data_IF_561777864426
#
_entry.id   IF_561777864426
#
_cell.length_a   1.000
_cell.length_b   1.000
_cell.length_c   1.000
_cell.angle_alpha   90.00
_cell.angle_beta   90.00
_cell.angle_gamma   90.00
#
_symmetry.space_group_name_H-M   'P 1'
#
loop_
_entity.id
_entity.type
_entity.pdbx_description
1 polymer ?
#
# COMPACT_ATOMS: atom_id res chain seq x y z
N UNK A 1 -15.48 -12.43 -4.05
CA UNK A 1 -15.30 -11.92 -5.20
C UNK A 1 -14.01 -10.85 -5.82
N UNK A 2 -13.09 -10.82 -6.59
CA UNK A 2 -11.77 -10.57 -7.13
C UNK A 2 -12.39 -8.99 -7.88
N UNK A 3 -12.04 -8.34 -7.55
CA UNK A 3 -11.99 -6.54 -8.12
C UNK A 3 -10.45 -5.70 -8.53
N UNK A 4 -10.44 -5.76 -9.71
CA UNK A 4 -9.18 -5.07 -10.15
C UNK A 4 -10.15 -3.31 -11.12
N UNK A 5 -9.25 -2.37 -10.47
CA UNK A 5 -9.73 -1.09 -11.15
C UNK A 5 -8.34 -0.19 -10.92
N UNK A 6 -8.45 0.32 -12.11
CA UNK A 6 -7.88 1.65 -12.97
C UNK A 6 -8.51 2.80 -11.40
N UNK A 7 -7.38 3.22 -10.93
CA UNK A 7 -7.90 4.85 -10.17
C UNK A 7 -6.81 5.47 -10.62
N UNK A 8 -7.36 7.05 -10.27
CA UNK A 8 -6.60 8.24 -10.67
C UNK A 8 -6.16 8.96 -9.46
N UNK A 9 -5.34 9.39 -9.14
CA UNK A 9 -4.94 10.02 -8.35
C UNK A 9 -3.96 11.46 -8.69
N UNK A 10 -4.24 12.10 -8.10
CA UNK A 10 -3.56 13.53 -8.93
C UNK A 10 -3.16 13.64 -9.99
N UNK A 11 -4.26 12.92 -11.33
CA UNK A 11 -3.77 12.92 -12.80
C UNK A 11 -2.78 11.72 -13.01
N UNK A 12 -2.22 11.06 -11.85
CA UNK A 12 -1.34 9.74 -12.60
C UNK A 12 -1.69 7.99 -11.90
N UNK A 13 -2.02 7.55 -12.85
CA UNK A 13 -3.35 6.12 -12.95
C UNK A 13 -2.40 5.35 -11.40
N UNK A 14 -2.96 4.73 -11.07
CA UNK A 14 -2.77 3.27 -9.83
C UNK A 14 -3.78 1.97 -10.45
N UNK A 15 -3.70 0.42 -9.72
CA UNK A 15 -4.24 0.15 -9.95
C UNK A 15 -4.71 -0.53 -8.29
N UNK A 16 -5.78 -0.44 -8.39
CA UNK A 16 -6.66 -0.88 -6.91
C UNK A 16 -7.44 -2.28 -7.26
N UNK A 17 -6.61 -2.81 -6.09
CA UNK A 17 -6.75 -5.11 -5.84
C UNK A 17 -8.06 -4.73 -4.83
N UNK A 18 -9.29 -5.58 -5.01
CA UNK A 18 -10.12 -6.18 -3.62
C UNK A 18 -10.10 -7.34 -3.65
N UNK A 19 -9.92 -8.17 -2.63
CA UNK A 19 -10.39 -9.45 -2.63
C UNK A 19 -11.42 -9.77 -1.45
N UNK A 20 -12.17 -9.93 -1.75
CA UNK A 20 -13.06 -10.35 -0.80
C UNK A 20 -13.28 -11.89 -0.12
N UNK A 21 -12.78 -12.01 1.14
CA UNK A 21 -12.07 -13.27 2.02
C UNK A 21 -12.97 -13.48 2.83
N UNK A 22 -13.42 -14.81 3.42
CA UNK A 22 -14.31 -15.25 4.76
C UNK A 22 -14.04 -14.00 5.56
N UNK A 23 -15.15 -13.41 6.05
CA UNK A 23 -15.25 -12.34 7.18
C UNK A 23 -13.97 -11.24 7.20
N UNK A 24 -13.34 -10.97 6.06
CA UNK A 24 -12.34 -9.85 5.61
C UNK A 24 -12.28 -9.35 4.24
N UNK A 25 -11.37 -8.27 4.24
CA UNK A 25 -11.22 -7.77 2.72
C UNK A 25 -9.50 -8.11 2.38
N UNK A 26 -8.80 -8.09 1.56
CA UNK A 26 -7.42 -7.81 1.43
C UNK A 26 -7.49 -6.48 0.26
N UNK A 27 -6.82 -5.90 0.60
CA UNK A 27 -7.16 -4.67 -0.12
C UNK A 27 -5.35 -4.00 -0.29
N UNK A 28 -5.48 -4.38 -2.04
CA UNK A 28 -4.02 -3.20 -2.14
C UNK A 28 -4.16 -1.84 -3.13
N UNK A 29 -3.34 -1.09 -3.06
CA UNK A 29 -3.20 0.06 -4.05
C UNK A 29 -2.13 -0.11 -4.69
N UNK A 30 -1.61 -0.25 -6.20
CA UNK A 30 -0.18 -0.49 -6.52
C UNK A 30 0.44 1.25 -7.73
N UNK A 31 1.10 1.30 -7.43
CA UNK A 31 2.27 2.25 -8.64
C UNK A 31 2.52 1.56 -9.25
N UNK A 32 3.32 2.24 -10.28
CA UNK A 32 4.65 2.00 -10.77
C UNK A 32 5.89 1.15 -9.93
N UNK A 33 6.15 1.93 -8.94
CA UNK A 33 7.84 1.65 -8.32
C UNK A 33 7.04 0.42 -6.90
N UNK A 34 5.65 0.80 -6.18
CA UNK A 34 5.86 0.23 -5.13
C UNK A 34 4.26 -0.01 -4.94
N UNK A 35 3.65 -0.25 -3.86
CA UNK A 35 2.14 -0.48 -3.44
C UNK A 35 1.98 -0.41 -1.93
N UNK A 36 0.71 0.12 -1.82
CA UNK A 36 0.16 0.01 -0.16
C UNK A 36 -0.81 -1.38 -0.01
N UNK A 37 -1.13 -1.58 1.19
CA UNK A 37 -1.53 -2.97 1.30
C UNK A 37 -2.46 -2.35 2.70
N UNK A 38 -3.80 -3.19 2.56
CA UNK A 38 -3.83 -3.26 4.66
C UNK A 38 -3.08 -4.36 4.86
N UNK A 39 -3.74 -4.35 6.15
CA UNK A 39 -3.36 -4.95 7.55
C UNK A 39 -2.27 -6.51 7.33
N UNK A 40 -2.45 -7.14 5.71
CA UNK A 40 -2.37 -8.53 5.60
C UNK A 40 -1.04 -8.23 5.32
N UNK A 41 -0.18 -6.98 4.57
CA UNK A 41 1.29 -7.32 4.26
C UNK A 41 1.99 -7.26 5.11
N UNK A 42 2.67 -8.17 5.66
CA UNK A 42 3.89 -8.04 6.67
C UNK A 42 5.56 -7.64 6.10
N UNK A 43 5.57 -5.71 6.68
CA UNK A 43 6.38 -5.56 6.33
C UNK A 43 7.78 -5.82 6.91
N UNK A 44 8.03 -6.64 8.09
CA UNK A 44 9.03 -6.97 8.54
C UNK A 44 9.71 -8.17 8.09
N UNK A 45 8.58 -8.85 7.01
CA UNK A 45 8.75 -9.74 6.43
C UNK A 45 9.72 -9.70 5.35
N UNK A 46 9.21 -8.22 4.49
CA UNK A 46 9.98 -7.65 3.50
C UNK A 46 11.34 -7.06 3.76
N UNK A 47 11.79 -6.47 5.08
CA UNK A 47 12.78 -5.42 5.62
C UNK A 47 13.57 -6.90 6.21
N UNK A 48 13.35 -8.19 6.53
CA UNK A 48 14.35 -8.61 7.09
C UNK A 48 14.52 -9.79 6.36
N UNK A 49 13.50 -10.86 5.63
CA UNK A 49 13.87 -11.64 4.39
C UNK A 49 14.17 -11.36 2.70
N UNK A 50 13.37 -10.24 2.74
CA UNK A 50 13.45 -9.80 1.21
C UNK A 50 13.99 -8.72 0.88
N UNK A 51 14.61 -7.96 1.67
CA UNK A 51 15.66 -6.81 1.59
C UNK A 51 16.46 -6.60 0.26
N UNK A 52 16.89 -7.08 -0.05
CA UNK A 52 17.75 -7.51 -1.55
C UNK A 52 16.91 -7.00 -2.72
N UNK A 53 15.44 -7.22 -2.24
CA UNK A 53 14.63 -6.94 -3.64
C UNK A 53 14.29 -5.26 -3.41
N UNK A 54 14.37 -4.60 -2.53
CA UNK A 54 14.36 -3.07 -2.07
C UNK A 54 12.66 -2.66 -2.52
N UNK A 55 11.81 -3.75 -2.23
CA UNK A 55 10.65 -3.44 -2.30
C UNK A 55 9.68 -2.31 -1.65
N UNK A 56 9.57 -1.34 -1.98
CA UNK A 56 8.60 -0.20 -1.98
C UNK A 56 7.36 -0.34 -1.28
N UNK A 57 6.87 -0.39 -0.05
CA UNK A 57 5.28 -0.70 0.06
C UNK A 57 5.52 -0.12 1.85
N UNK A 58 3.83 0.49 1.61
CA UNK A 58 3.16 0.72 3.25
C UNK A 58 2.36 0.00 3.66
N UNK A 59 1.93 -0.25 4.79
CA UNK A 59 1.07 -1.39 4.97
C UNK A 59 0.02 0.00 6.67
N UNK A 60 -1.36 0.09 6.33
CA UNK A 60 -2.21 0.33 7.08
C UNK A 60 -3.31 -0.43 7.39
N UNK A 61 -3.46 -0.07 8.25
CA UNK A 61 -5.04 -1.19 9.82
C UNK A 61 -6.29 -0.61 9.47
N UNK A 62 -6.79 -1.50 10.11
CA UNK A 62 -8.34 -0.61 10.20
C UNK A 62 -8.92 -0.06 9.02
N UNK A 63 -8.56 -0.59 8.12
CA UNK A 63 -9.54 -0.45 6.79
C UNK A 63 -9.94 -1.22 6.26
N UNK A 64 -11.25 -1.15 5.32
CA UNK A 64 -11.79 -2.13 4.78
C UNK A 64 -12.77 -2.03 3.19
N UNK A 65 -11.69 -0.66 2.77
CA UNK A 65 -12.12 -0.13 1.21
C UNK A 65 -11.06 0.68 0.83
N UNK A 66 -11.14 1.00 -0.13
CA UNK A 66 -9.97 1.47 -0.58
C UNK A 66 -9.97 2.73 -0.77
N UNK A 67 -11.07 3.28 -0.21
CA UNK A 67 -10.51 4.34 0.25
C UNK A 67 -10.24 5.01 0.96
N UNK A 68 -10.80 4.08 2.00
CA UNK A 68 -10.22 4.08 3.82
C UNK A 68 -8.55 3.75 3.32
N UNK A 69 -7.94 2.73 2.60
CA UNK A 69 -6.88 2.64 2.46
C UNK A 69 -5.72 3.79 2.03
N UNK A 70 -6.66 4.50 1.11
CA UNK A 70 -6.11 5.97 0.57
C UNK A 70 -5.87 6.74 1.35
N UNK A 71 -6.79 6.75 2.38
CA UNK A 71 -6.86 8.03 3.70
C UNK A 71 -6.19 7.83 4.72
N UNK A 72 -6.30 6.47 5.34
CA UNK A 72 -5.77 6.34 6.65
C UNK A 72 -4.14 5.90 6.56
N UNK A 73 -3.42 7.05 7.44
CA UNK A 73 -2.17 6.49 7.85
C UNK A 73 -1.48 4.91 7.96
N UNK A 74 -0.08 5.33 7.17
CA UNK A 74 1.00 3.97 6.99
C UNK A 74 0.95 3.60 8.43
N UNK A 75 0.79 2.53 9.02
CA UNK A 75 1.30 2.16 10.28
C UNK A 75 2.82 1.53 10.21
N UNK A 76 2.95 1.08 9.03
CA UNK A 76 4.34 0.82 8.61
C UNK A 76 4.96 0.53 7.56
N UNK A 77 5.98 0.69 7.21
CA UNK A 77 7.27 0.96 5.94
C UNK A 77 7.89 0.36 5.55
N UNK A 78 8.40 -0.40 4.26
CA UNK A 78 10.06 -0.74 4.09
C UNK A 78 10.43 0.14 3.94
N UNK A 79 11.97 -0.48 4.31
CA UNK A 79 13.46 0.88 4.28
C UNK A 79 13.55 1.40 2.98
N UNK A 80 13.34 0.69 2.10
CA UNK A 80 13.08 1.46 0.32
C UNK A 80 11.91 2.15 0.70
N UNK A 81 10.79 2.23 1.01
CA UNK A 81 9.80 3.42 1.13
C UNK A 81 10.74 4.83 2.14
N UNK A 82 11.05 4.31 3.18
CA UNK A 82 11.73 5.22 3.71
C UNK A 82 12.80 6.02 3.63
N UNK A 83 13.85 5.85 2.26
CA UNK A 83 14.22 6.08 1.87
C UNK A 83 14.13 7.34 0.27
N UNK A 84 12.93 6.52 -0.12
CA UNK A 84 11.84 7.63 -0.74
C UNK A 84 10.90 8.81 -0.42
N UNK A 85 11.49 8.92 1.32
CA UNK A 85 10.39 10.00 2.13
C UNK A 85 9.11 9.17 2.08
N UNK A 86 8.72 8.12 2.18
CA UNK A 86 7.84 7.68 2.75
C UNK A 86 7.76 7.41 3.63
N UNK A 87 7.01 7.86 5.09
CA UNK A 87 7.51 7.48 6.59
C UNK A 87 5.46 7.34 7.14
N UNK A 88 5.95 6.24 8.04
CA UNK A 88 5.03 6.02 9.13
C UNK A 88 3.88 7.27 9.74
N UNK A 89 2.64 7.34 9.85
CA UNK A 89 2.04 8.06 9.71
C UNK A 89 1.30 9.03 8.40
N UNK A 90 2.60 8.75 7.10
CA UNK A 90 1.88 9.62 5.90
C UNK A 90 0.95 8.57 5.24
N UNK A 91 -0.23 9.90 4.83
CA UNK A 91 -1.19 9.15 4.03
C UNK A 91 -1.08 8.43 3.24
N UNK A 92 -2.07 7.29 3.03
CA UNK A 92 -1.73 6.08 1.68
C UNK A 92 -1.84 6.91 0.59
N UNK A 93 -2.46 8.01 0.47
CA UNK A 93 -2.36 8.77 -1.35
C UNK A 93 -1.24 9.64 -1.62
N UNK A 94 -0.75 9.94 -0.35
CA UNK A 94 0.39 10.57 -0.65
C UNK A 94 1.89 9.81 -0.62
N UNK A 95 1.60 8.81 -0.08
CA UNK A 95 2.89 7.43 -0.20
C UNK A 95 2.64 7.14 -2.01
N UNK A 96 1.35 6.63 -2.42
CA UNK A 96 1.36 6.57 -3.33
C UNK A 96 1.85 7.21 -4.61
N UNK A 97 1.62 8.84 -4.14
CA UNK A 97 2.51 10.08 -5.61
C UNK A 97 3.93 9.70 -5.44
N UNK A 98 4.51 9.19 -4.38
CA UNK A 98 5.71 9.20 -3.89
C UNK A 98 6.64 7.42 -4.53
N UNK A 99 5.47 6.95 -5.50
CA UNK A 99 5.34 5.16 -5.59
C UNK A 99 5.46 5.02 -7.08
N UNK A 100 5.12 6.17 -7.58
CA UNK A 100 5.25 6.73 -9.24
C UNK A 100 6.50 6.13 -9.99
#
# INVERSE_FOLDING_TARGET
>A
MVEVKPIIIDGHPFIAVSVQLPKTNLLAVAGEKGYIMCGALDVALLNEKLRDRGIIAGRAVGVRTIEQLLEAPLESVTVAALELGIEEGMKGREALLKMR
#
